data_IF_058744239772
#
_entry.id   IF_058744239772
#
_cell.length_a   1.000
_cell.length_b   1.000
_cell.length_c   1.000
_cell.angle_alpha   90.00
_cell.angle_beta   90.00
_cell.angle_gamma   90.00
#
_symmetry.space_group_name_H-M   'P 1'
#
loop_
_entity.id
_entity.type
_entity.pdbx_description
1 polymer ?
#
# COMPACT_ATOMS: atom_id res chain seq x y z
N UNK A 1 -18.18 -11.85 -20.41
CA UNK A 1 -17.19 -11.62 -20.75
C UNK A 1 -16.60 -10.76 -20.05
N UNK A 2 -16.23 -11.13 -19.10
CA UNK A 2 -15.36 -10.51 -18.15
C UNK A 2 -14.04 -9.36 -18.68
N UNK A 3 -14.12 -8.56 -17.89
CA UNK A 3 -13.05 -7.50 -18.44
C UNK A 3 -12.05 -7.73 -17.50
N UNK A 4 -10.36 -7.82 -17.68
CA UNK A 4 -9.23 -7.84 -16.88
C UNK A 4 -9.11 -6.88 -15.84
N UNK A 5 -9.33 -6.75 -14.56
CA UNK A 5 -8.79 -5.53 -13.90
C UNK A 5 -7.74 -4.67 -13.90
N UNK A 6 -8.25 -4.22 -15.22
CA UNK A 6 -5.97 -3.69 -15.43
C UNK A 6 -6.13 -2.21 -15.01
N UNK A 7 -7.25 -1.82 -13.92
CA UNK A 7 -6.83 -0.74 -12.86
C UNK A 7 -6.78 -0.44 -12.07
N UNK A 8 -6.46 -1.50 -10.91
CA UNK A 8 -6.44 -1.44 -9.53
C UNK A 8 -5.67 -1.01 -9.25
N UNK A 9 -4.34 -0.05 -9.70
CA UNK A 9 -3.17 0.54 -9.43
C UNK A 9 -3.02 1.99 -9.33
N UNK A 10 -4.34 2.86 -9.67
CA UNK A 10 -4.31 4.16 -9.69
C UNK A 10 -3.73 5.13 -8.60
N UNK A 11 -3.98 4.46 -6.94
CA UNK A 11 -3.75 5.11 -6.24
C UNK A 11 -3.34 4.63 -5.15
N UNK A 12 -2.07 4.70 -4.85
CA UNK A 12 -1.09 3.89 -3.93
C UNK A 12 -0.53 4.93 -3.12
N UNK A 13 -0.53 5.49 -2.11
CA UNK A 13 -0.10 6.50 -1.32
C UNK A 13 1.48 5.98 -0.62
N UNK A 14 2.41 6.13 -0.65
CA UNK A 14 3.34 5.95 0.58
C UNK A 14 3.72 7.16 1.74
N UNK A 15 3.78 6.54 2.60
CA UNK A 15 4.39 7.56 3.83
C UNK A 15 5.32 6.98 4.32
N UNK A 16 6.31 7.91 3.96
CA UNK A 16 8.18 7.65 4.33
C UNK A 16 8.35 8.61 5.44
N UNK A 17 8.83 8.27 6.85
CA UNK A 17 9.96 9.20 7.34
C UNK A 17 11.13 9.05 7.52
N UNK A 18 11.64 10.20 7.52
CA UNK A 18 13.02 10.17 7.59
C UNK A 18 13.29 10.34 9.24
N UNK A 19 14.21 9.79 9.38
CA UNK A 19 15.04 9.22 10.71
C UNK A 19 15.66 10.24 11.12
N UNK A 20 14.90 11.52 11.31
CA UNK A 20 15.96 12.79 11.75
C UNK A 20 17.17 12.30 13.02
N UNK A 21 18.19 12.65 12.58
CA UNK A 21 19.44 12.20 13.38
C UNK A 21 19.82 13.63 14.22
N UNK A 22 19.70 13.10 15.55
CA UNK A 22 19.84 14.16 16.81
C UNK A 22 21.51 14.54 16.88
N UNK A 23 21.24 15.98 16.43
CA UNK A 23 22.88 16.24 16.37
C UNK A 23 23.05 16.70 17.80
N UNK A 24 24.62 16.55 18.44
CA UNK A 24 24.91 17.16 19.47
C UNK A 24 25.17 18.72 19.73
N UNK A 25 25.01 19.14 21.17
CA UNK A 25 25.00 20.50 21.36
C UNK A 25 26.98 20.69 21.27
N UNK A 26 27.60 21.42 20.19
CA UNK A 26 28.86 22.57 19.97
C UNK A 26 28.17 23.62 20.99
N UNK A 27 29.26 23.51 21.98
CA UNK A 27 29.39 25.10 22.36
C UNK A 27 29.85 25.95 20.99
N UNK A 28 29.16 27.51 21.58
CA UNK A 28 29.24 28.83 20.88
C UNK A 28 30.57 29.56 20.86
N UNK A 29 31.83 29.07 19.86
CA UNK A 29 32.63 30.40 19.86
C UNK A 29 32.57 31.37 19.06
N UNK A 30 31.73 32.77 19.47
CA UNK A 30 31.98 34.08 18.98
C UNK A 30 33.59 34.29 18.12
N UNK A 31 32.94 34.54 17.11
CA UNK A 31 34.43 35.16 16.17
C UNK A 31 33.99 35.28 14.69
N UNK A 32 33.32 36.11 14.39
CA UNK A 32 33.48 36.70 13.12
C UNK A 32 33.95 36.11 11.82
N UNK A 33 33.16 36.78 10.56
CA UNK A 33 32.66 36.13 9.15
C UNK A 33 32.21 34.65 9.22
N UNK A 34 30.90 35.01 8.91
CA UNK A 34 29.78 33.88 8.69
C UNK A 34 30.46 33.56 6.82
N UNK A 35 30.91 32.61 6.35
CA UNK A 35 31.12 31.88 5.42
C UNK A 35 29.33 31.82 5.03
N UNK A 36 29.40 32.50 3.89
CA UNK A 36 27.95 31.68 3.61
C UNK A 36 27.67 30.33 3.63
N UNK A 37 27.22 29.33 4.07
CA UNK A 37 27.27 28.17 4.26
C UNK A 37 26.80 27.79 2.56
N UNK A 38 27.26 27.38 1.82
CA UNK A 38 26.81 26.77 0.48
C UNK A 38 25.49 26.11 1.05
N UNK A 39 24.40 26.22 1.02
CA UNK A 39 23.11 25.36 0.30
C UNK A 39 23.49 24.88 -0.57
N UNK A 40 24.01 23.67 0.20
CA UNK A 40 23.72 22.42 -0.39
C UNK A 40 22.58 21.74 -1.08
N UNK A 41 22.12 22.67 -1.76
CA UNK A 41 20.73 21.82 -2.63
C UNK A 41 20.89 20.16 -2.16
N UNK A 42 20.59 19.42 -1.13
CA UNK A 42 20.28 18.20 -0.59
C UNK A 42 19.33 17.53 -2.20
N UNK A 43 19.55 17.10 -3.32
CA UNK A 43 18.91 16.86 -4.35
C UNK A 43 18.27 15.80 -3.43
N UNK A 44 17.18 15.65 -3.58
CA UNK A 44 16.18 14.51 -2.68
C UNK A 44 16.31 13.50 -3.47
N UNK A 45 17.03 12.64 -3.13
CA UNK A 45 17.10 11.48 -3.61
C UNK A 45 15.43 10.69 -4.27
N UNK A 46 15.70 9.86 -5.04
CA UNK A 46 14.20 9.98 -6.04
C UNK A 46 13.92 8.56 -5.00
N UNK A 47 12.36 8.38 -4.74
CA UNK A 47 11.86 7.64 -3.91
C UNK A 47 11.12 6.55 -5.18
N UNK A 48 11.17 5.43 -5.60
CA UNK A 48 9.71 4.77 -6.16
C UNK A 48 9.38 3.76 -5.39
N UNK A 49 7.97 3.41 -5.36
CA UNK A 49 7.04 2.48 -4.59
C UNK A 49 6.43 1.82 -5.75
N UNK A 50 6.89 0.46 -6.66
CA UNK A 50 6.20 -0.42 -7.51
C UNK A 50 5.41 -1.09 -6.96
N UNK A 51 3.96 -1.26 -7.39
CA UNK A 51 3.13 -2.34 -7.14
C UNK A 51 2.51 -3.31 -8.34
N UNK A 52 2.17 -4.68 -8.15
CA UNK A 52 2.20 -5.22 -9.24
C UNK A 52 1.05 -6.11 -8.50
N UNK A 53 -0.27 -6.14 -9.20
CA UNK A 53 -1.48 -7.13 -9.07
C UNK A 53 -1.33 -7.72 -10.22
N UNK A 54 -2.00 -9.23 -9.55
CA UNK A 54 -1.87 -10.36 -10.22
C UNK A 54 -3.01 -11.31 -9.54
N UNK A 55 -4.15 -11.46 -10.46
CA UNK A 55 -4.84 -12.21 -10.34
C UNK A 55 -4.64 -13.71 -10.47
N UNK A 56 -5.39 -14.28 -9.10
CA UNK A 56 -4.63 -15.77 -9.51
C UNK A 56 -5.46 -16.89 -9.99
N UNK A 57 -7.02 -16.38 -9.93
CA UNK A 57 -8.27 -17.65 -10.01
C UNK A 57 -9.08 -16.80 -10.85
N UNK A 58 -8.68 -16.76 -12.10
CA UNK A 58 -10.10 -15.98 -13.25
C UNK A 58 -11.18 -16.99 -12.98
N UNK A 59 -12.02 -16.36 -12.63
CA UNK A 59 -13.53 -16.77 -12.22
C UNK A 59 -13.24 -17.86 -10.82
N UNK A 60 -12.98 -17.66 -9.90
CA UNK A 60 -12.89 -19.11 -8.80
C UNK A 60 -12.49 -17.76 -7.86
N UNK A 61 -12.49 -18.06 -6.88
CA UNK A 61 -12.39 -17.27 -5.33
C UNK A 61 -11.72 -18.22 -4.60
N UNK A 62 -11.28 -19.63 -5.32
CA UNK A 62 -10.76 -20.36 -4.40
C UNK A 62 -8.96 -20.56 -3.94
N UNK A 63 -8.44 -18.76 -4.44
CA UNK A 63 -7.28 -18.71 -3.82
C UNK A 63 -7.05 -17.17 -3.97
N UNK A 64 -6.89 -16.56 -3.15
CA UNK A 64 -6.64 -15.01 -2.67
C UNK A 64 -5.42 -14.11 -3.94
N UNK A 65 -6.03 -13.38 -4.46
CA UNK A 65 -4.89 -12.73 -5.48
C UNK A 65 -3.45 -12.40 -4.60
N UNK A 66 -2.99 -11.85 -5.10
CA UNK A 66 -1.28 -11.50 -5.23
C UNK A 66 -0.99 -10.11 -5.26
N UNK A 67 -0.78 -9.08 -4.72
CA UNK A 67 0.26 -8.05 -4.66
C UNK A 67 1.57 -7.80 -4.35
N UNK A 68 2.42 -7.57 -5.13
CA UNK A 68 3.76 -7.67 -5.30
C UNK A 68 4.35 -5.91 -5.09
N UNK A 69 4.83 -5.75 -3.91
CA UNK A 69 5.16 -4.02 -3.68
C UNK A 69 7.00 -4.21 -3.63
N UNK A 70 7.36 -3.30 -4.71
CA UNK A 70 8.91 -3.17 -4.52
C UNK A 70 9.12 -2.03 -4.07
N UNK A 71 10.19 -1.59 -3.43
CA UNK A 71 10.40 0.11 -3.03
C UNK A 71 12.17 -0.28 -3.41
N UNK A 72 12.29 1.18 -4.01
CA UNK A 72 13.60 1.69 -4.24
C UNK A 72 13.60 2.98 -4.00
N UNK A 73 15.51 3.41 -4.13
CA UNK A 73 15.70 4.94 -3.64
C UNK A 73 15.52 5.24 -2.62
N UNK A 74 15.84 6.45 -2.58
CA UNK A 74 15.78 7.71 -0.93
C UNK A 74 17.68 7.11 -0.86
N UNK A 75 17.89 8.49 0.44
CA UNK A 75 19.07 8.06 1.19
C UNK A 75 19.20 7.08 1.59
N UNK A 76 20.66 6.52 1.97
CA UNK A 76 20.77 5.74 3.09
C UNK A 76 20.11 5.10 4.00
N UNK A 77 19.52 4.24 4.35
CA UNK A 77 18.66 3.51 5.46
C UNK A 77 17.28 4.23 5.31
N UNK A 78 17.21 4.67 4.27
CA UNK A 78 15.58 5.21 3.84
C UNK A 78 14.33 4.07 4.07
N UNK A 79 13.73 4.23 5.21
CA UNK A 79 12.67 2.99 5.46
C UNK A 79 11.50 3.45 4.79
N UNK A 80 10.46 2.55 4.45
CA UNK A 80 8.98 2.15 3.90
C UNK A 80 8.50 1.68 4.86
N UNK A 81 7.57 2.27 5.44
CA UNK A 81 6.74 2.38 7.13
C UNK A 81 5.16 1.83 6.59
N UNK A 82 4.98 2.80 5.80
CA UNK A 82 3.63 2.28 5.34
C UNK A 82 3.44 2.20 4.32
N UNK A 83 2.50 1.24 3.51
CA UNK A 83 1.41 1.26 2.49
C UNK A 83 -0.01 1.72 2.46
N UNK A 84 -0.36 2.58 1.61
CA UNK A 84 -1.96 2.68 1.76
C UNK A 84 -2.15 2.18 0.49
N UNK A 85 -3.40 1.12 0.11
CA UNK A 85 -3.93 0.71 -0.68
C UNK A 85 -5.55 1.35 -0.57
N UNK A 86 -6.21 2.28 -1.73
CA UNK A 86 -7.11 2.12 -1.83
C UNK A 86 -7.68 2.01 -3.58
N UNK A 87 -8.68 1.62 -3.36
CA UNK A 87 -9.04 1.15 -4.55
C UNK A 87 -10.52 2.20 -4.89
N UNK A 88 -11.09 2.57 -3.66
CA UNK A 88 -12.19 3.75 -3.87
C UNK A 88 -12.10 4.79 -5.02
N UNK A 89 -12.26 4.48 -6.57
CA UNK A 89 -12.78 5.21 -7.91
C UNK A 89 -12.65 6.44 -7.87
N UNK A 90 -14.29 7.14 -7.57
CA UNK A 90 -14.06 8.54 -7.74
C UNK A 90 -15.42 9.04 -7.03
N UNK A 91 -16.60 8.12 -6.82
CA UNK A 91 -17.44 9.00 -5.77
C UNK A 91 -16.71 8.24 -4.29
N UNK A 92 -16.59 9.28 -3.36
CA UNK A 92 -16.65 8.29 -2.03
C UNK A 92 -17.72 7.94 -1.70
N UNK A 93 -17.24 6.55 -0.87
CA UNK A 93 -18.21 5.64 -0.91
C UNK A 93 -18.27 4.72 -1.99
N UNK A 94 -18.85 3.14 -1.21
CA UNK A 94 -18.88 2.61 -2.37
C UNK A 94 -20.01 2.73 -3.42
N UNK A 95 -19.22 2.50 -4.74
CA UNK A 95 -20.17 1.93 -5.88
C UNK A 95 -19.53 1.56 -6.88
N UNK A 96 -20.37 1.44 -8.47
CA UNK A 96 -20.20 0.25 -8.97
C UNK A 96 -18.15 0.73 -9.94
N UNK A 97 -18.08 -0.37 -9.75
CA UNK A 97 -16.56 -0.71 -10.59
C UNK A 97 -15.38 -0.11 -9.54
N UNK A 98 -15.73 -0.30 -7.85
CA UNK A 98 -14.98 -0.18 -6.68
C UNK A 98 -14.33 -1.01 -6.64
N UNK A 99 -13.18 -1.30 -5.99
CA UNK A 99 -12.96 -3.10 -6.04
C UNK A 99 -12.90 -2.84 -4.41
N UNK A 100 -13.31 -4.35 -3.45
CA UNK A 100 -13.55 -4.42 -2.10
C UNK A 100 -12.54 -5.48 -1.66
N UNK A 101 -12.12 -5.83 -0.47
CA UNK A 101 -11.02 -6.68 0.01
C UNK A 101 -12.14 -7.11 0.38
N UNK A 102 -12.31 -8.82 0.32
CA UNK A 102 -13.00 -9.98 0.90
C UNK A 102 -11.79 -10.85 1.82
N UNK A 103 -12.16 -10.15 2.51
CA UNK A 103 -11.04 -10.83 3.33
C UNK A 103 -11.46 -11.92 4.89
N UNK A 104 -13.18 -11.79 4.83
CA UNK A 104 -14.03 -13.09 5.69
C UNK A 104 -15.00 -13.01 5.17
N UNK A 105 -15.35 -15.00 5.35
CA UNK A 105 -16.75 -15.53 4.53
C UNK A 105 -18.25 -14.36 5.21
N UNK A 106 -18.75 -14.45 4.10
CA UNK A 106 -20.63 -13.91 4.42
C UNK A 106 -20.32 -12.43 4.47
N UNK A 107 -19.45 -11.71 3.84
CA UNK A 107 -18.96 -10.18 3.82
C UNK A 107 -19.54 -9.41 2.31
N UNK A 108 -19.33 -8.70 1.98
CA UNK A 108 -18.96 -8.48 1.18
C UNK A 108 -18.23 -8.94 -0.09
N UNK A 109 -18.61 -9.41 -1.40
CA UNK A 109 -17.56 -10.37 -2.26
C UNK A 109 -18.49 -11.71 -2.73
N UNK A 110 -17.90 -12.55 -2.99
CA UNK A 110 -18.02 -13.20 -3.98
C UNK A 110 -18.54 -14.43 -2.63
N UNK A 111 -18.70 -15.85 -3.24
CA UNK A 111 -18.91 -16.64 -2.39
C UNK A 111 -17.85 -17.44 -1.60
N UNK A 112 -16.64 -16.81 -2.20
CA UNK A 112 -15.62 -17.17 -1.47
C UNK A 112 -14.51 -16.20 -0.59
N UNK A 113 -13.62 -16.23 -0.35
CA UNK A 113 -13.21 -15.39 0.81
C UNK A 113 -11.95 -15.71 1.20
N UNK A 114 -10.54 -14.76 0.91
CA UNK A 114 -9.16 -14.54 1.59
C UNK A 114 -8.44 -13.78 2.36
N UNK A 115 -8.23 -14.64 3.82
CA UNK A 115 -7.82 -13.68 4.29
C UNK A 115 -6.26 -13.06 4.03
N UNK A 116 -5.65 -12.00 4.58
CA UNK A 116 -4.95 -11.36 4.40
C UNK A 116 -3.71 -12.27 4.58
N UNK A 117 -2.66 -12.90 3.72
CA UNK A 117 -1.20 -13.42 3.95
C UNK A 117 0.13 -12.50 3.14
N UNK A 118 1.27 -12.82 4.06
CA UNK A 118 2.13 -12.30 3.69
C UNK A 118 2.95 -14.14 3.31
N UNK A 119 2.87 -13.80 1.94
CA UNK A 119 3.64 -14.61 1.21
C UNK A 119 5.41 -14.66 1.14
N UNK A 120 5.68 -13.22 0.76
CA UNK A 120 6.98 -13.06 0.76
C UNK A 120 7.47 -11.61 1.16
N UNK A 121 8.60 -11.79 2.16
CA UNK A 121 8.92 -10.54 2.61
C UNK A 121 10.56 -10.54 3.06
N UNK A 122 11.30 -9.51 3.79
CA UNK A 122 13.01 -9.84 4.31
C UNK A 122 12.73 -10.17 5.35
N UNK A 123 13.87 -10.96 5.76
CA UNK A 123 13.58 -11.68 6.83
C UNK A 123 13.65 -10.91 8.54
N UNK A 124 14.26 -9.91 8.64
CA UNK A 124 14.24 -8.53 9.54
C UNK A 124 13.18 -7.95 9.36
N UNK A 125 11.98 -7.42 8.12
CA UNK A 125 10.96 -7.15 8.12
C UNK A 125 9.37 -7.28 8.90
N UNK A 126 9.32 -6.59 9.38
CA UNK A 126 7.59 -7.44 10.12
C UNK A 126 6.89 -6.04 9.29
N UNK A 127 5.59 -6.90 9.31
CA UNK A 127 4.43 -6.76 7.90
C UNK A 127 3.01 -6.90 9.09
N UNK A 128 2.34 -6.04 9.11
CA UNK A 128 0.78 -6.13 9.60
C UNK A 128 0.39 -5.38 9.02
N UNK A 129 -1.27 -5.51 8.51
CA UNK A 129 -2.18 -4.82 7.94
C UNK A 129 -3.24 -4.79 8.78
N UNK A 130 -4.42 -3.37 8.40
CA UNK A 130 -5.52 -3.25 8.99
C UNK A 130 -6.31 -3.17 7.29
N UNK A 131 -7.38 -4.49 7.34
CA UNK A 131 -8.25 -4.21 6.30
C UNK A 131 -9.37 -4.84 6.67
N UNK A 132 -10.59 -4.28 6.47
CA UNK A 132 -11.92 -4.54 7.02
C UNK A 132 -12.53 -5.23 5.87
N UNK A 133 -12.86 -6.55 6.21
CA UNK A 133 -14.58 -7.08 5.29
C UNK A 133 -15.06 -5.75 4.20
N UNK A 134 -15.17 -6.34 2.62
CA UNK A 134 -15.79 -5.48 2.32
C UNK A 134 -15.37 -3.68 1.98
N UNK A 135 -13.80 -3.65 2.67
CA UNK A 135 -13.49 -2.54 2.70
C UNK A 135 -13.03 -2.05 0.97
N UNK A 136 -13.03 -0.81 0.73
CA UNK A 136 -11.96 -0.22 -0.33
C UNK A 136 -10.77 0.08 -0.06
N UNK A 137 -10.20 -0.10 1.23
CA UNK A 137 -9.30 1.04 1.80
C UNK A 137 -8.99 -0.43 2.43
N UNK A 138 -7.03 -0.40 2.33
CA UNK A 138 -6.10 -1.35 3.34
C UNK A 138 -5.25 -0.35 3.43
N UNK A 139 -4.56 -1.00 4.93
CA UNK A 139 -3.09 -0.50 5.65
C UNK A 139 -1.91 -1.24 5.54
N UNK A 140 -1.15 -1.41 4.89
CA UNK A 140 0.20 -2.63 5.71
C UNK A 140 1.30 -1.51 6.21
N UNK A 141 1.14 -1.90 7.37
CA UNK A 141 2.10 -1.21 7.95
C UNK A 141 3.65 -1.74 8.37
N UNK A 142 4.61 -1.47 7.72
CA UNK A 142 6.22 -2.05 7.55
C UNK A 142 6.98 -1.34 8.70
N UNK A 143 7.83 -2.58 9.57
CA UNK A 143 9.54 -2.08 9.73
C UNK A 143 10.26 -2.54 9.35
N UNK A 144 11.24 -2.34 9.25
CA UNK A 144 12.39 -2.78 8.38
C UNK A 144 12.52 -3.27 6.81
N UNK A 145 12.07 -2.63 6.55
CA UNK A 145 11.77 -2.35 4.99
C UNK A 145 12.48 -1.20 4.13
N UNK A 146 13.20 -1.87 3.05
CA UNK A 146 14.37 -0.50 2.51
C UNK A 146 14.14 -0.67 1.60
N UNK A 147 15.33 -0.14 0.55
CA UNK A 147 15.52 0.26 -0.69
C UNK A 147 16.07 -1.22 -1.24
N UNK A 148 15.12 -1.40 -1.83
CA UNK A 148 15.84 -2.89 -2.79
C UNK A 148 14.98 -4.03 -2.21
N UNK A 149 14.30 -4.08 -1.22
CA UNK A 149 13.10 -5.05 -0.34
C UNK A 149 11.91 -5.34 -1.15
N UNK A 150 11.16 -6.34 -1.25
CA UNK A 150 10.50 -6.95 -1.87
C UNK A 150 9.05 -7.52 -0.75
N UNK A 151 7.74 -6.62 -0.99
CA UNK A 151 6.89 -8.13 -0.41
C UNK A 151 5.70 -8.20 -1.00
N UNK A 152 5.30 -9.08 -1.27
CA UNK A 152 4.33 -9.94 -1.52
C UNK A 152 3.44 -10.56 -0.69
N UNK A 153 2.07 -9.58 -0.83
CA UNK A 153 0.65 -10.30 -0.09
C UNK A 153 -0.23 -11.00 -0.68
N UNK A 154 -1.49 -11.59 -0.22
CA UNK A 154 -2.44 -12.24 -0.66
C UNK A 154 -3.20 -12.13 -0.07
N UNK A 155 -4.39 -11.64 -0.61
CA UNK A 155 -5.50 -11.65 -0.26
C UNK A 155 -7.01 -11.82 -1.26
N UNK A 156 -8.19 -11.67 -0.37
CA UNK A 156 -8.89 -11.65 -2.18
C UNK A 156 -9.88 -10.62 -2.30
N UNK A 157 -9.80 -10.09 -3.43
CA UNK A 157 -10.25 -8.96 -4.18
C UNK A 157 -11.60 -8.55 -5.06
N UNK A 158 -12.35 -8.64 -4.68
CA UNK A 158 -13.72 -8.40 -5.72
C UNK A 158 -13.63 -6.90 -6.50
N UNK A 159 -14.40 -6.74 -8.05
CA UNK A 159 -15.23 -5.60 -8.35
C UNK A 159 -16.52 -5.99 -8.10
N UNK A 160 -17.26 -4.93 -7.70
CA UNK A 160 -17.90 -4.37 -7.31
C UNK A 160 -18.88 -3.64 -8.63
N UNK A 161 -19.48 -4.66 -9.65
CA UNK A 161 -20.44 -4.66 -10.53
C UNK A 161 -21.61 -3.69 -10.08
N UNK A 162 -22.25 -4.44 -9.21
CA UNK A 162 -23.28 -2.79 -9.14
C UNK A 162 -23.47 -2.79 -8.16
N UNK A 163 -23.90 -1.14 -7.48
CA UNK A 163 -24.14 -0.81 -6.15
C UNK A 163 -25.42 0.02 -6.14
N UNK A 164 -26.52 -0.77 -5.23
CA UNK A 164 -27.15 0.14 -4.86
C UNK A 164 -27.70 0.83 -3.49
N UNK A 165 -27.32 1.92 -3.34
CA UNK A 165 -27.63 2.38 -2.06
C UNK A 165 -28.84 2.14 -1.51
N UNK A 166 -29.71 1.66 -2.08
CA UNK A 166 -31.20 1.34 -1.62
C UNK A 166 -31.57 0.02 -1.06
N UNK A 167 -30.31 -0.89 -1.62
CA UNK A 167 -30.63 -2.39 -1.14
C UNK A 167 -29.49 -2.93 0.18
N UNK A 168 -30.13 -3.34 1.16
CA UNK A 168 -29.44 -3.53 2.18
C UNK A 168 -27.81 -4.62 1.89
N UNK A 169 -27.68 -6.03 0.56
CA UNK A 169 -26.67 -5.93 0.35
C UNK A 169 -26.58 -5.50 -0.99
N UNK A 170 -25.31 -4.73 -1.26
CA UNK A 170 -24.51 -4.52 -2.61
C UNK A 170 -24.44 -6.41 -3.22
N UNK A 171 -25.04 -6.39 -4.67
CA UNK A 171 -24.63 -7.54 -5.48
C UNK A 171 -23.01 -7.59 -5.81
N UNK A 172 -22.09 -7.82 -4.80
CA UNK A 172 -20.93 -8.63 -5.28
C UNK A 172 -21.28 -9.18 -6.50
N UNK A 173 -20.14 -9.76 -7.08
CA UNK A 173 -20.35 -10.31 -8.64
C UNK A 173 -19.27 -11.32 -8.37
#
# INVERSE_FOLDING_TARGET
>A
SRKPIRRLLETVSAVVRDAAHRGSRQKRKIGVFEEMEQRTMLAADLLSLGAVYIEQDLGSDALGDTIEFSFSGGAEQTELRQIILSTDRIIPGLSSGDVVFDVAPGGLGADGSSAFAVLQKPANATVSSHVLDGSTQMTVDLSGFYAGDKLVISLDVDEVEFFSPYESDPESI
#
